data_IF_498997428482
#
_entry.id   IF_498997428482
#
_cell.length_a   1.000
_cell.length_b   1.000
_cell.length_c   1.000
_cell.angle_alpha   90.00
_cell.angle_beta   90.00
_cell.angle_gamma   90.00
#
_symmetry.space_group_name_H-M   'P 1'
#
loop_
_entity.id
_entity.type
_entity.pdbx_description
1 polymer ?
#
# COMPACT_ATOMS: atom_id res chain seq x y z
N UNK A 1 5.92 60.56 -43.67
CA UNK A 1 5.43 59.56 -42.86
C UNK A 1 5.19 58.89 -42.56
N UNK A 2 5.74 57.67 -43.88
CA UNK A 2 5.92 56.28 -43.42
C UNK A 2 6.80 55.88 -42.63
N UNK A 3 8.33 56.28 -42.58
CA UNK A 3 9.32 56.10 -41.82
C UNK A 3 9.27 56.24 -40.29
N UNK A 4 8.42 56.77 -40.44
CA UNK A 4 8.14 56.90 -38.59
C UNK A 4 7.27 56.39 -37.61
N UNK A 5 6.19 55.42 -38.60
CA UNK A 5 5.60 54.55 -38.35
C UNK A 5 6.30 52.80 -38.13
N UNK A 6 7.31 53.17 -39.13
CA UNK A 6 8.15 51.93 -39.25
C UNK A 6 8.96 51.91 -37.96
N UNK A 7 9.90 52.42 -37.48
CA UNK A 7 10.63 52.72 -36.50
C UNK A 7 9.59 52.84 -35.22
N UNK A 8 8.26 52.94 -34.74
CA UNK A 8 7.33 52.84 -34.04
C UNK A 8 6.89 51.07 -33.63
N UNK A 9 6.95 50.72 -34.68
CA UNK A 9 6.37 49.13 -34.87
C UNK A 9 7.77 48.05 -34.55
N UNK A 10 8.95 48.67 -35.08
CA UNK A 10 9.86 47.81 -34.73
C UNK A 10 10.11 48.28 -33.15
N UNK A 11 9.91 48.98 -32.37
CA UNK A 11 10.18 49.26 -31.28
C UNK A 11 9.50 48.76 -30.58
N UNK A 12 7.74 48.63 -30.92
CA UNK A 12 6.79 48.06 -30.19
C UNK A 12 7.09 46.00 -30.45
N UNK A 13 7.70 45.54 -31.41
CA UNK A 13 8.10 44.83 -31.27
C UNK A 13 9.14 44.41 -30.87
N UNK A 14 10.20 44.95 -30.42
CA UNK A 14 11.48 44.30 -29.40
C UNK A 14 11.26 44.38 -28.20
N UNK A 15 10.12 45.86 -27.83
CA UNK A 15 9.84 45.59 -26.14
C UNK A 15 8.48 44.62 -26.05
N UNK A 16 8.13 43.97 -26.94
CA UNK A 16 7.15 42.79 -26.52
C UNK A 16 7.94 42.08 -26.88
N UNK A 17 9.03 41.37 -27.34
CA UNK A 17 9.90 40.36 -27.09
C UNK A 17 10.66 40.68 -25.81
N UNK A 18 11.36 41.75 -25.17
CA UNK A 18 12.38 41.74 -24.22
C UNK A 18 11.16 41.83 -23.16
N UNK A 19 10.02 41.82 -23.02
CA UNK A 19 8.70 41.44 -21.97
C UNK A 19 8.95 40.15 -21.77
N UNK A 20 8.36 39.73 -23.05
CA UNK A 20 8.21 38.04 -22.74
C UNK A 20 9.51 36.87 -22.43
N UNK A 21 10.57 37.71 -22.85
CA UNK A 21 11.77 36.98 -22.53
C UNK A 21 11.93 37.50 -20.73
N UNK A 22 11.46 38.69 -20.21
CA UNK A 22 11.39 38.88 -18.66
C UNK A 22 10.56 38.13 -17.88
N UNK A 23 9.59 37.57 -18.98
CA UNK A 23 8.65 36.96 -17.89
C UNK A 23 8.62 35.50 -18.15
N UNK A 24 9.04 34.89 -18.90
CA UNK A 24 10.10 34.01 -19.19
C UNK A 24 11.28 33.28 -17.83
N UNK A 25 12.06 34.14 -17.89
CA UNK A 25 13.23 33.74 -17.10
C UNK A 25 12.56 34.30 -15.58
N UNK A 26 11.96 35.03 -15.19
CA UNK A 26 11.03 34.94 -13.80
C UNK A 26 10.32 33.76 -13.38
N UNK A 27 9.34 33.22 -14.61
CA UNK A 27 9.32 32.01 -14.71
C UNK A 27 9.94 31.09 -14.18
N UNK A 28 10.74 30.87 -15.32
CA UNK A 28 11.51 29.55 -14.93
C UNK A 28 12.53 29.49 -13.68
N UNK A 29 12.49 30.88 -13.07
CA UNK A 29 13.47 31.34 -11.56
C UNK A 29 12.57 30.90 -10.27
N UNK A 30 10.98 31.17 -10.86
CA UNK A 30 10.09 30.81 -9.98
C UNK A 30 9.93 28.95 -9.31
N UNK A 31 10.32 28.50 -10.81
CA UNK A 31 9.98 26.87 -11.18
C UNK A 31 10.96 26.33 -10.20
N UNK A 32 12.45 26.77 -10.34
CA UNK A 32 13.24 26.34 -9.82
C UNK A 32 12.57 25.80 -8.20
N UNK A 33 12.07 25.93 -7.30
CA UNK A 33 11.84 25.86 -5.87
C UNK A 33 10.69 24.75 -5.96
N UNK A 34 10.58 24.24 -7.03
CA UNK A 34 9.56 22.59 -7.28
C UNK A 34 10.45 21.45 -7.61
N UNK A 35 10.51 20.62 -6.89
CA UNK A 35 10.77 19.34 -6.89
C UNK A 35 10.52 18.25 -7.12
N UNK A 36 10.86 17.07 -7.57
CA UNK A 36 9.75 16.02 -7.42
C UNK A 36 9.90 15.26 -6.12
N UNK A 37 9.08 14.94 -6.05
CA UNK A 37 9.00 14.27 -4.03
C UNK A 37 9.96 13.69 -3.64
N UNK A 38 10.61 12.57 -4.23
CA UNK A 38 11.99 11.82 -3.73
C UNK A 38 13.34 12.67 -3.58
N UNK A 39 13.12 14.33 -4.40
CA UNK A 39 14.16 14.39 -4.49
C UNK A 39 14.08 15.89 -3.52
N UNK A 40 12.91 16.48 -2.72
CA UNK A 40 12.26 17.24 -2.08
C UNK A 40 12.86 17.46 -0.92
N UNK A 41 13.30 18.16 0.04
CA UNK A 41 13.64 17.93 1.32
C UNK A 41 12.93 18.55 2.19
N UNK A 42 11.70 18.90 1.70
CA UNK A 42 10.99 19.71 2.52
C UNK A 42 10.63 21.18 2.91
N UNK A 43 10.13 21.41 3.87
CA UNK A 43 10.49 23.13 3.59
C UNK A 43 11.49 23.39 5.23
N UNK A 44 11.39 24.37 5.57
CA UNK A 44 12.01 24.58 7.03
C UNK A 44 11.19 23.78 8.30
N UNK A 45 9.60 23.79 8.41
CA UNK A 45 9.36 22.77 9.48
C UNK A 45 9.02 21.20 9.34
N UNK A 46 8.78 21.53 7.86
CA UNK A 46 8.51 19.61 7.47
C UNK A 46 9.75 19.21 6.55
N UNK A 47 10.12 17.93 6.62
CA UNK A 47 10.64 17.10 5.79
C UNK A 47 9.65 16.37 4.91
N UNK A 48 10.39 15.51 3.99
CA UNK A 48 9.59 14.40 2.88
C UNK A 48 10.65 13.27 3.05
N UNK A 49 9.97 12.53 3.36
CA UNK A 49 11.12 11.01 3.58
C UNK A 49 10.27 10.15 2.36
N UNK A 50 11.25 9.31 1.78
CA UNK A 50 10.17 8.24 0.87
C UNK A 50 10.46 6.87 1.98
N UNK A 51 9.10 6.45 2.40
CA UNK A 51 8.64 5.05 2.84
C UNK A 51 8.90 3.80 1.66
N UNK A 52 8.14 3.99 0.79
CA UNK A 52 8.18 2.91 -0.39
C UNK A 52 8.61 3.68 -1.88
N UNK A 53 9.65 3.00 -2.54
CA UNK A 53 10.65 3.81 -3.35
C UNK A 53 10.19 4.15 -4.61
N UNK A 54 10.22 4.67 -5.35
CA UNK A 54 9.14 5.15 -6.55
C UNK A 54 9.29 4.00 -7.79
N UNK A 55 10.04 3.32 -7.60
CA UNK A 55 9.45 1.81 -8.65
C UNK A 55 8.68 0.64 -8.13
N UNK A 56 7.91 1.32 -6.85
CA UNK A 56 6.82 0.37 -6.16
C UNK A 56 5.78 1.70 -6.12
N UNK A 57 3.93 0.74 -6.61
CA UNK A 57 2.89 1.22 -5.84
C UNK A 57 2.55 0.23 -4.61
N UNK A 58 1.89 1.43 -3.92
CA UNK A 58 1.35 0.90 -2.36
C UNK A 58 0.00 -0.28 -3.15
N UNK A 59 0.41 -1.46 -2.01
CA UNK A 59 -0.58 -2.41 -2.39
C UNK A 59 -1.21 -2.57 -0.89
N UNK A 60 -1.07 -2.04 0.40
CA UNK A 60 -2.20 -2.07 1.52
C UNK A 60 -1.42 -1.41 2.40
N UNK A 61 -2.45 -0.50 2.97
CA UNK A 61 -2.04 0.48 3.95
C UNK A 61 -2.84 0.60 5.01
N UNK A 62 -2.46 -0.50 6.38
CA UNK A 62 -3.62 -0.46 7.24
C UNK A 62 -2.86 0.01 8.92
N UNK A 63 -3.73 0.02 9.65
CA UNK A 63 -3.81 0.90 10.89
C UNK A 63 -3.81 -0.75 11.96
N UNK A 64 -2.41 -1.19 12.09
CA UNK A 64 -2.43 -1.83 14.02
C UNK A 64 -3.53 -0.49 15.07
N UNK A 65 -4.52 -1.02 14.97
CA UNK A 65 -4.98 -0.61 16.32
C UNK A 65 -4.96 -0.70 17.86
N UNK A 66 -4.11 -1.64 17.63
CA UNK A 66 -3.69 -2.43 19.17
C UNK A 66 -2.24 -1.96 19.36
N UNK A 67 -1.66 -1.72 18.57
CA UNK A 67 0.00 -1.43 18.32
C UNK A 67 0.12 -0.23 18.18
N UNK A 68 -0.50 0.30 17.71
CA UNK A 68 -0.47 2.21 16.99
C UNK A 68 0.04 2.06 16.05
N UNK A 69 0.45 1.17 15.25
CA UNK A 69 1.31 1.18 14.23
C UNK A 69 0.95 1.40 12.98
N UNK A 70 1.85 1.88 11.98
CA UNK A 70 1.18 1.46 10.26
C UNK A 70 2.00 0.06 10.24
N UNK A 71 1.02 -0.59 8.95
CA UNK A 71 1.65 -1.54 8.24
C UNK A 71 1.36 -0.97 6.57
N UNK A 72 2.71 -1.16 5.71
CA UNK A 72 2.37 -0.49 4.37
C UNK A 72 3.32 -1.69 3.95
N UNK A 73 2.81 -1.98 2.53
CA UNK A 73 2.95 -2.95 2.07
C UNK A 73 3.10 -2.47 0.59
N UNK A 74 4.19 -2.60 -0.36
CA UNK A 74 4.54 -1.93 -1.49
C UNK A 74 4.86 -3.27 -2.65
N UNK A 75 4.72 -3.42 -3.72
CA UNK A 75 5.04 -4.20 -4.89
C UNK A 75 5.25 -3.46 -6.14
N UNK A 76 5.77 -3.90 -7.30
CA UNK A 76 7.02 -3.29 -8.30
C UNK A 76 5.73 -3.21 -8.90
N UNK A 77 5.86 -2.04 -9.94
CA UNK A 77 5.16 -1.27 -11.02
C UNK A 77 5.29 -2.51 -12.30
N UNK A 78 6.06 -2.77 -12.58
CA UNK A 78 6.69 -3.64 -13.49
C UNK A 78 6.58 -4.86 -13.22
N UNK A 79 5.52 -5.96 -13.95
CA UNK A 79 5.20 -7.34 -13.63
C UNK A 79 6.19 -7.96 -13.82
N UNK A 80 7.10 -8.05 -15.15
CA UNK A 80 8.38 -8.78 -14.94
C UNK A 80 9.83 -8.83 -13.53
N UNK A 81 9.15 -7.29 -12.43
CA UNK A 81 9.64 -7.80 -11.39
C UNK A 81 9.34 -8.41 -10.37
N UNK A 82 8.08 -8.49 -10.20
CA UNK A 82 6.70 -9.71 -9.35
C UNK A 82 7.36 -11.25 -9.38
N UNK A 83 8.20 -11.35 -9.97
CA UNK A 83 9.11 -12.80 -9.96
C UNK A 83 10.26 -12.12 -9.17
N UNK A 84 10.82 -10.79 -8.51
CA UNK A 84 11.69 -11.26 -7.80
C UNK A 84 11.18 -10.36 -6.26
N UNK A 85 11.39 -11.75 -4.99
CA UNK A 85 10.70 -11.37 -3.79
C UNK A 85 11.71 -9.47 -3.65
N UNK A 86 13.02 -9.50 -3.99
CA UNK A 86 13.31 -8.30 -3.25
C UNK A 86 12.66 -7.31 -3.87
N UNK A 87 11.49 -7.16 -5.02
CA UNK A 87 11.01 -5.72 -5.14
C UNK A 87 9.45 -5.82 -4.60
N UNK A 88 9.21 -6.49 -3.44
CA UNK A 88 8.16 -5.64 -2.57
C UNK A 88 8.78 -5.43 -1.32
N UNK A 89 8.07 -5.03 -0.75
CA UNK A 89 8.37 -4.10 0.58
C UNK A 89 7.18 -4.51 1.61
N UNK A 90 7.57 -4.33 2.77
CA UNK A 90 6.82 -4.41 3.65
C UNK A 90 7.41 -4.11 5.18
N UNK A 91 6.63 -2.79 5.36
CA UNK A 91 7.09 -1.77 6.29
C UNK A 91 6.13 -1.68 7.34
N UNK A 92 7.23 -1.85 8.81
CA UNK A 92 6.11 -1.19 9.99
C UNK A 92 6.45 0.09 10.40
N UNK A 93 5.73 1.17 9.94
CA UNK A 93 6.10 2.37 10.83
C UNK A 93 5.33 3.04 11.95
N UNK A 94 5.87 3.96 13.10
CA UNK A 94 5.00 4.71 13.63
C UNK A 94 4.00 5.52 12.96
N UNK A 95 3.33 6.42 13.78
CA UNK A 95 2.05 7.48 12.95
C UNK A 95 3.07 8.42 12.68
N UNK A 96 4.54 8.62 12.62
CA UNK A 96 5.45 9.74 12.28
C UNK A 96 5.88 9.55 10.86
N UNK A 97 5.79 7.99 10.46
CA UNK A 97 6.40 6.99 9.39
C UNK A 97 7.66 6.97 9.62
N UNK A 98 8.26 6.96 10.72
CA UNK A 98 9.53 6.86 11.19
C UNK A 98 9.25 4.50 11.09
N UNK A 99 10.45 4.44 10.25
CA UNK A 99 10.62 2.80 9.90
C UNK A 99 10.92 2.66 11.06
N UNK A 100 10.21 1.20 11.84
CA UNK A 100 10.53 0.62 12.98
C UNK A 100 10.95 -0.76 12.50
N UNK A 101 10.56 -1.27 11.80
CA UNK A 101 10.96 -2.72 11.28
C UNK A 101 10.19 -3.37 9.90
N UNK A 102 11.41 -4.08 9.21
CA UNK A 102 10.41 -4.97 8.14
C UNK A 102 9.42 -6.25 8.65
N UNK A 103 8.38 -6.72 8.70
CA UNK A 103 7.93 -7.69 9.08
C UNK A 103 8.24 -8.66 8.36
N UNK A 104 7.61 -9.91 8.41
CA UNK A 104 7.95 -11.32 7.48
C UNK A 104 6.44 -10.91 6.36
N UNK A 105 6.95 -10.97 5.42
CA UNK A 105 6.00 -10.12 4.03
C UNK A 105 4.88 -11.45 3.27
N UNK A 106 5.47 -12.83 4.09
CA UNK A 106 4.80 -13.83 3.38
C UNK A 106 3.74 -14.67 3.83
N UNK A 107 2.55 -15.09 3.13
CA UNK A 107 1.46 -15.90 3.73
C UNK A 107 0.31 -14.86 4.02
N UNK A 108 -0.54 -15.22 4.61
CA UNK A 108 -2.03 -14.52 5.39
C UNK A 108 -1.85 -13.99 6.67
N UNK A 109 -1.96 -12.63 7.13
CA UNK A 109 -2.39 -12.40 8.23
C UNK A 109 -3.63 -12.64 8.82
N UNK A 110 -3.84 -12.99 9.67
CA UNK A 110 -5.47 -13.28 10.78
C UNK A 110 -5.71 -11.74 11.16
N UNK A 111 -7.18 -11.82 11.60
CA UNK A 111 -7.31 -10.66 12.45
C UNK A 111 -6.72 -10.14 13.85
N UNK A 112 -5.83 -11.22 14.86
CA UNK A 112 -5.35 -10.85 15.45
C UNK A 112 -3.79 -10.59 15.54
N UNK A 113 -3.19 -10.49 14.11
CA UNK A 113 -2.22 -9.74 13.66
C UNK A 113 -0.88 -11.27 13.25
N UNK A 114 -1.12 -12.35 13.56
CA UNK A 114 -0.47 -13.75 12.75
C UNK A 114 -0.50 -13.50 11.86
N UNK A 115 0.69 -13.99 11.36
CA UNK A 115 0.66 -14.30 9.44
C UNK A 115 0.56 -15.93 9.80
N UNK A 116 0.04 -16.38 8.65
CA UNK A 116 0.02 -18.34 8.73
C UNK A 116 0.42 -18.17 7.23
N UNK A 117 1.14 -19.15 6.95
CA UNK A 117 1.46 -19.95 5.62
C UNK A 117 1.60 -20.99 5.64
N UNK A 118 0.60 -22.08 5.20
CA UNK A 118 0.34 -23.19 4.51
C UNK A 118 1.09 -24.55 3.66
N UNK A 119 1.92 -23.21 2.98
CA UNK A 119 2.51 -23.88 1.74
C UNK A 119 3.72 -23.71 2.07
N UNK A 120 4.86 -24.70 1.72
CA UNK A 120 6.40 -24.94 1.60
C UNK A 120 6.77 -25.35 3.53
N UNK A 121 6.29 -25.90 4.04
CA UNK A 121 6.09 -26.19 5.64
C UNK A 121 5.42 -25.13 5.87
N UNK A 122 4.36 -25.74 6.39
CA UNK A 122 3.16 -24.57 7.23
C UNK A 122 3.86 -24.39 8.53
N UNK A 123 3.50 -22.78 8.71
CA UNK A 123 4.62 -21.68 9.78
C UNK A 123 3.46 -20.54 9.90
N UNK A 124 3.42 -20.21 11.36
CA UNK A 124 3.08 -18.75 11.90
C UNK A 124 4.24 -17.94 12.52
N UNK A 125 3.89 -16.94 12.48
CA UNK A 125 4.72 -15.80 12.74
C UNK A 125 4.15 -14.62 13.15
N UNK A 126 4.62 -13.77 14.23
CA UNK A 126 3.94 -12.92 14.91
C UNK A 126 4.81 -11.36 15.04
N UNK A 127 5.51 -11.39 13.47
CA UNK A 127 6.46 -9.88 13.56
C UNK A 127 5.76 -8.67 13.59
N UNK A 128 4.22 -8.55 13.39
CA UNK A 128 3.15 -8.07 12.71
C UNK A 128 2.85 -7.53 14.58
N UNK A 129 2.74 -8.26 15.31
CA UNK A 129 2.35 -7.99 16.89
C UNK A 129 3.53 -7.41 17.29
N UNK A 130 4.48 -8.46 17.79
CA UNK A 130 5.70 -8.24 18.80
C UNK A 130 6.83 -7.94 17.83
N UNK A 131 7.45 -8.25 16.59
CA UNK A 131 8.51 -7.83 15.98
C UNK A 131 9.34 -9.80 16.23
N UNK A 132 8.45 -10.43 16.36
CA UNK A 132 9.20 -12.15 16.68
C UNK A 132 9.10 -11.99 14.95
N UNK A 133 10.25 -12.16 14.56
CA UNK A 133 10.27 -12.95 13.00
C UNK A 133 10.67 -14.49 13.39
N UNK A 134 10.10 -15.21 14.27
CA UNK A 134 10.39 -16.81 14.17
C UNK A 134 9.46 -17.61 13.45
N UNK A 135 9.78 -18.37 12.77
CA UNK A 135 9.06 -18.97 11.48
C UNK A 135 8.37 -20.49 12.38
N UNK A 136 7.18 -20.13 13.63
CA UNK A 136 7.06 -21.70 14.26
C UNK A 136 6.35 -22.22 13.43
N UNK A 137 6.63 -23.66 13.74
CA UNK A 137 5.55 -25.18 12.55
C UNK A 137 4.18 -24.56 12.91
N UNK A 138 3.41 -24.67 12.15
CA UNK A 138 2.04 -25.00 12.42
C UNK A 138 1.63 -26.35 12.77
N UNK A 139 0.84 -26.83 13.97
CA UNK A 139 1.05 -27.88 14.32
C UNK A 139 -0.67 -28.82 13.53
N UNK A 140 0.28 -29.44 12.32
CA UNK A 140 -1.23 -30.75 11.39
C UNK A 140 -0.93 -31.51 12.53
N UNK A 141 -2.87 -31.58 12.70
CA UNK A 141 -3.74 -32.56 13.33
C UNK A 141 -3.97 -34.13 12.10
N UNK A 142 -3.90 -35.10 12.82
CA UNK A 142 -4.21 -36.14 11.89
C UNK A 142 -5.77 -35.81 10.78
N UNK A 143 -5.15 -35.96 9.75
CA UNK A 143 -5.82 -36.42 9.03
C UNK A 143 -4.99 -36.13 6.94
N UNK A 144 -4.54 -37.29 6.98
CA UNK A 144 -3.45 -36.97 6.12
C UNK A 144 -4.40 -36.94 4.46
N UNK A 145 -3.80 -36.02 3.80
CA UNK A 145 -3.91 -35.72 2.15
C UNK A 145 -2.73 -34.68 1.91
N UNK A 146 -1.71 -35.79 1.38
CA UNK A 146 -0.67 -35.23 0.37
C UNK A 146 0.43 -34.76 1.02
N UNK A 147 1.73 -35.04 1.67
CA UNK A 147 3.14 -35.75 0.78
C UNK A 147 3.52 -34.37 0.74
N UNK A 148 4.78 -33.63 1.79
CA UNK A 148 5.61 -32.67 1.51
C UNK A 148 6.20 -32.30 3.03
N UNK A 149 5.23 -32.14 3.85
CA UNK A 149 5.66 -31.77 4.87
C UNK A 149 6.07 -32.37 6.45
N UNK A 150 7.43 -33.53 6.06
CA UNK A 150 7.47 -34.35 6.79
C UNK A 150 8.38 -34.42 7.98
N UNK A 151 8.50 -34.83 9.48
CA UNK A 151 9.10 -34.37 10.37
C UNK A 151 8.16 -35.52 11.07
N UNK A 152 9.27 -36.57 11.49
CA UNK A 152 9.55 -37.68 13.12
C UNK A 152 8.29 -36.94 14.34
N UNK A 153 8.40 -35.93 14.52
CA UNK A 153 7.44 -35.66 15.59
C UNK A 153 5.72 -35.70 15.27
N UNK A 154 5.93 -35.58 13.88
CA UNK A 154 3.91 -35.52 13.74
C UNK A 154 3.74 -37.28 13.31
N UNK A 155 4.84 -38.42 13.17
CA UNK A 155 4.21 -39.28 13.12
C UNK A 155 3.54 -40.14 13.75
N UNK A 156 3.45 -39.84 15.19
CA UNK A 156 2.98 -39.72 16.56
C UNK A 156 1.14 -39.43 16.41
N UNK A 157 0.58 -38.93 15.79
CA UNK A 157 -0.71 -37.96 15.40
C UNK A 157 -0.91 -38.30 13.85
N UNK A 158 -0.81 -39.48 13.79
CA UNK A 158 -1.56 -39.71 11.98
C UNK A 158 -2.66 -40.70 12.17
N UNK A 159 -3.55 -40.66 11.80
CA UNK A 159 -5.02 -41.42 12.45
C UNK A 159 -6.03 -41.63 11.44
N UNK A 160 -6.33 -42.89 10.21
CA UNK A 160 -7.80 -42.76 9.51
C UNK A 160 -9.12 -43.07 10.28
N UNK A 161 -9.12 -42.60 11.67
CA UNK A 161 -10.29 -42.36 12.54
C UNK A 161 -11.16 -41.46 12.18
N UNK A 162 -12.28 -41.35 11.88
CA UNK A 162 -12.98 -40.43 11.93
C UNK A 162 -13.88 -39.89 13.54
N UNK A 163 -14.02 -40.83 14.32
CA UNK A 163 -13.88 -40.62 15.57
C UNK A 163 -13.34 -39.72 16.31
N UNK A 164 -12.02 -40.76 15.81
CA UNK A 164 -10.63 -39.94 16.91
C UNK A 164 -10.24 -38.56 16.17
N UNK A 165 -10.53 -38.54 14.72
CA UNK A 165 -10.53 -37.13 14.19
C UNK A 165 -11.59 -36.12 15.36
N UNK A 166 -12.61 -36.53 15.02
CA UNK A 166 -13.60 -35.27 15.60
C UNK A 166 -13.41 -35.35 17.20
N UNK A 167 -13.46 -35.89 17.68
CA UNK A 167 -13.15 -36.35 18.94
C UNK A 167 -11.74 -34.90 19.48
N UNK A 168 -10.76 -35.14 18.42
CA UNK A 168 -9.41 -34.38 18.62
C UNK A 168 -10.08 -33.12 18.54
N UNK A 169 -10.50 -32.81 16.89
CA UNK A 169 -11.35 -31.60 16.57
C UNK A 169 -11.98 -30.79 17.65
N UNK A 170 -12.74 -31.59 18.15
CA UNK A 170 -14.14 -31.10 19.06
C UNK A 170 -12.99 -30.91 20.51
N UNK A 171 -11.95 -31.27 21.04
CA UNK A 171 -11.25 -30.67 22.16
C UNK A 171 -11.09 -29.73 21.52
N UNK A 172 -10.01 -29.60 20.72
CA UNK A 172 -9.65 -28.40 20.19
C UNK A 172 -10.54 -27.04 19.82
N UNK A 173 -11.63 -27.69 19.51
CA UNK A 173 -12.78 -26.31 18.78
C UNK A 173 -12.73 -25.52 20.23
N UNK A 174 -13.39 -26.96 21.36
CA UNK A 174 -13.88 -25.99 22.29
C UNK A 174 -12.97 -25.48 23.21
N UNK A 175 -11.72 -25.56 23.45
CA UNK A 175 -10.83 -25.18 24.09
C UNK A 175 -9.62 -23.60 23.49
N UNK A 176 -10.00 -23.83 22.23
CA UNK A 176 -9.12 -22.59 21.28
C UNK A 176 -9.58 -21.35 21.39
N UNK A 177 -8.56 -20.48 21.55
CA UNK A 177 -9.02 -18.91 21.60
C UNK A 177 -9.17 -18.23 20.60
N UNK A 178 -8.52 -18.97 19.95
CA UNK A 178 -9.40 -18.42 17.88
C UNK A 178 -9.39 -19.62 17.07
N UNK A 179 -10.17 -19.47 16.23
CA UNK A 179 -10.66 -20.37 15.20
C UNK A 179 -10.59 -19.94 13.74
N UNK A 180 -9.65 -20.20 12.81
CA UNK A 180 -10.18 -19.35 11.53
C UNK A 180 -10.65 -20.50 10.52
N UNK A 181 -11.21 -20.05 9.52
CA UNK A 181 -11.76 -21.24 8.35
C UNK A 181 -11.24 -20.61 6.59
N UNK A 182 -10.92 -21.50 6.53
CA UNK A 182 -10.22 -21.20 5.18
C UNK A 182 -10.28 -22.58 4.18
N UNK A 183 -11.07 -22.29 3.06
CA UNK A 183 -11.17 -23.63 2.28
C UNK A 183 -11.54 -25.42 2.76
N UNK A 184 -12.18 -25.22 3.61
CA UNK A 184 -12.61 -26.28 4.32
C UNK A 184 -10.92 -26.87 5.71
N UNK A 185 -10.24 -26.27 5.85
CA UNK A 185 -9.32 -25.62 6.79
C UNK A 185 -9.71 -25.48 8.13
N UNK A 186 -9.56 -26.20 9.01
CA UNK A 186 -9.44 -24.88 10.31
C UNK A 186 -8.25 -25.02 10.84
N UNK A 187 -7.97 -23.54 11.30
CA UNK A 187 -6.58 -23.33 12.29
C UNK A 187 -7.34 -22.72 13.47
N UNK A 188 -6.44 -23.56 14.71
CA UNK A 188 -6.66 -23.29 16.03
C UNK A 188 -5.69 -22.48 16.53
N UNK A 189 -6.22 -21.21 17.64
CA UNK A 189 -5.34 -21.16 18.34
C UNK A 189 -5.29 -21.56 19.85
N UNK A 190 -4.85 -22.12 20.36
CA UNK A 190 -4.50 -22.80 21.70
C UNK A 190 -3.30 -22.61 22.98
N UNK A 191 -3.26 -22.08 23.73
CA UNK A 191 -2.19 -21.46 24.62
C UNK A 191 -1.08 -21.28 23.96
N UNK A 192 -1.37 -19.75 23.35
CA UNK A 192 -0.32 -19.68 22.11
C UNK A 192 0.19 -20.30 21.07
N UNK A 193 0.06 -21.65 20.49
CA UNK A 193 0.27 -22.38 19.13
C UNK A 193 -0.65 -22.20 18.67
N UNK A 194 -0.49 -22.64 17.45
CA UNK A 194 -1.27 -22.72 16.18
C UNK A 194 -1.48 -23.94 15.66
N UNK A 195 -2.82 -24.61 15.36
CA UNK A 195 -2.93 -25.98 15.46
C UNK A 195 -3.65 -25.79 13.60
N UNK A 196 -3.43 -26.56 12.74
CA UNK A 196 -4.25 -27.22 11.18
C UNK A 196 -4.64 -28.44 11.27
N UNK A 197 -5.57 -28.53 10.71
CA UNK A 197 -6.67 -29.18 10.67
C UNK A 197 -7.56 -29.49 9.61
N UNK A 198 -7.58 -30.32 8.68
CA UNK A 198 -8.41 -30.59 7.56
C UNK A 198 -9.59 -31.14 7.75
N UNK A 199 -10.88 -31.00 7.11
CA UNK A 199 -12.18 -30.99 6.83
C UNK A 199 -11.71 -32.56 5.98
N UNK A 200 -12.39 -33.56 6.58
CA UNK A 200 -12.04 -35.04 6.28
C UNK A 200 -12.73 -35.28 4.76
N UNK A 201 -13.30 -34.07 4.39
CA UNK A 201 -14.35 -34.51 2.40
C UNK A 201 -12.89 -34.42 1.75
N UNK A 202 -11.91 -33.95 1.53
CA UNK A 202 -11.03 -33.88 0.59
C UNK A 202 -10.80 -35.10 -0.38
N UNK A 203 -10.84 -36.06 0.30
CA UNK A 203 -10.72 -36.91 -0.80
C UNK A 203 -11.17 -37.09 -2.16
N UNK A 204 -12.79 -36.44 -2.28
CA UNK A 204 -13.30 -37.00 -3.44
C UNK A 204 -13.25 -35.64 -4.46
N UNK A 205 -12.14 -34.92 -4.28
CA UNK A 205 -12.40 -33.88 -5.05
C UNK A 205 -13.64 -32.70 -4.83
N UNK A 206 -12.96 -31.16 -5.47
CA UNK A 206 -14.45 -30.39 -4.88
C UNK A 206 -15.55 -30.21 -5.61
N UNK A 207 -15.71 -31.48 -7.14
CA UNK A 207 -16.52 -31.57 -7.76
C UNK A 207 -17.40 -32.60 -7.24
N UNK A 208 -17.48 -33.12 -5.85
CA UNK A 208 -18.65 -33.94 -5.60
C UNK A 208 -19.49 -32.57 -4.51
N UNK A 209 -20.44 -32.73 -5.19
CA UNK A 209 -21.69 -31.44 -4.67
C UNK A 209 -22.19 -31.96 -3.20
N UNK A 210 -22.25 -32.98 -3.10
CA UNK A 210 -22.90 -33.92 -1.70
C UNK A 210 -21.30 -34.09 -0.44
N UNK A 211 -20.07 -33.88 -0.91
CA UNK A 211 -19.19 -33.75 -0.22
C UNK A 211 -18.51 -31.89 0.61
N UNK A 212 -19.55 -30.96 -0.76
CA UNK A 212 -19.45 -29.82 -0.19
C UNK A 212 -20.59 -29.59 0.44
N UNK A 213 -21.55 -29.89 0.85
CA UNK A 213 -22.81 -29.87 1.12
C UNK A 213 -22.89 -30.41 2.57
N UNK A 214 -21.89 -31.55 3.08
CA UNK A 214 -21.47 -31.98 4.36
C UNK A 214 -20.55 -31.10 5.13
N UNK A 215 -19.63 -30.26 4.00
CA UNK A 215 -18.55 -29.67 4.45
C UNK A 215 -19.15 -28.61 5.61
N UNK A 216 -20.51 -27.60 4.33
CA UNK A 216 -20.78 -26.40 4.71
C UNK A 216 -21.22 -26.98 5.79
N UNK A 217 -22.22 -27.74 5.74
CA UNK A 217 -23.06 -28.23 6.72
C UNK A 217 -22.62 -28.61 8.58
N UNK A 218 -21.23 -28.86 8.32
CA UNK A 218 -20.18 -28.82 9.16
C UNK A 218 -19.59 -27.54 9.83
N UNK A 219 -19.58 -26.56 8.82
CA UNK A 219 -18.72 -25.38 9.12
C UNK A 219 -19.74 -24.22 9.66
N UNK A 220 -21.17 -24.76 9.32
CA UNK A 220 -22.58 -24.25 9.71
C UNK A 220 -22.45 -24.37 11.38
N UNK A 221 -22.40 -25.88 12.17
CA UNK A 221 -22.29 -26.42 13.22
C UNK A 221 -20.92 -26.14 14.33
N UNK A 222 -19.73 -25.65 13.63
CA UNK A 222 -18.50 -25.70 14.03
C UNK A 222 -18.25 -24.30 13.40
N UNK A 223 -18.96 -22.89 13.82
CA UNK A 223 -18.28 -21.76 12.56
C UNK A 223 -16.91 -21.24 13.18
N UNK A 224 -16.47 -20.25 12.34
CA UNK A 224 -14.97 -19.67 12.92
C UNK A 224 -15.17 -18.54 14.33
N UNK A 225 -14.29 -18.87 14.88
CA UNK A 225 -14.31 -17.85 16.46
C UNK A 225 -13.46 -16.84 16.37
N UNK A 226 -13.42 -16.09 15.48
CA UNK A 226 -12.36 -14.74 15.24
C UNK A 226 -12.49 -13.58 16.02
N UNK A 227 -11.67 -12.96 16.48
CA UNK A 227 -11.59 -11.71 17.26
C UNK A 227 -12.09 -10.22 16.53
N UNK A 228 -12.27 -9.40 17.19
CA UNK A 228 -12.33 -8.07 16.06
C UNK A 228 -11.14 -7.75 15.46
N UNK A 229 -11.34 -7.52 14.58
CA UNK A 229 -9.88 -7.11 13.46
C UNK A 229 -9.20 -6.23 14.50
N UNK A 230 -7.73 -6.57 14.88
CA UNK A 230 -6.26 -5.44 14.90
C UNK A 230 -6.59 -4.90 13.93
N UNK A 231 -6.54 -5.14 12.78
CA UNK A 231 -5.78 -4.34 11.70
C UNK A 231 -6.87 -3.46 10.80
N UNK A 232 -7.12 -2.34 10.43
CA UNK A 232 -7.99 -1.91 9.49
C UNK A 232 -7.29 -1.23 8.02
N UNK A 233 -7.71 -1.53 7.46
CA UNK A 233 -6.87 -0.68 6.00
C UNK A 233 -7.65 0.84 6.12
N UNK A 234 -6.64 1.51 5.69
CA UNK A 234 -6.80 2.94 5.35
C UNK A 234 -7.27 3.50 4.11
N UNK A 235 -8.59 3.21 3.83
CA UNK A 235 -9.51 2.83 2.31
C UNK A 235 -9.76 4.37 1.91
N UNK A 236 -10.03 5.87 2.83
CA UNK A 236 -10.21 6.46 2.49
C UNK A 236 -9.01 7.77 1.76
N UNK A 237 -8.04 7.82 0.65
CA UNK A 237 -7.41 8.91 0.56
C UNK A 237 -8.28 10.30 0.15
N UNK A 238 -7.49 11.00 -0.03
CA UNK A 238 -7.89 12.62 -0.47
C UNK A 238 -7.36 12.81 -1.50
N UNK A 239 -7.92 13.30 -2.66
CA UNK A 239 -7.55 13.70 -3.77
C UNK A 239 -7.40 14.74 -3.69
N UNK A 240 -6.14 15.50 -3.80
CA UNK A 240 -5.52 16.67 -2.89
C UNK A 240 -5.83 17.94 -4.50
N UNK A 241 -6.33 17.53 -5.87
CA UNK A 241 -6.90 18.65 -6.49
C UNK A 241 -7.90 18.32 -6.71
N UNK A 242 -9.00 17.76 -5.99
CA UNK A 242 -10.44 17.98 -6.08
C UNK A 242 -10.85 19.15 -5.04
N UNK A 243 -12.14 19.69 -5.11
CA UNK A 243 -12.46 20.94 -4.63
C UNK A 243 -13.04 20.84 -2.85
N UNK A 244 -12.64 19.55 -2.62
CA UNK A 244 -13.02 19.61 -0.80
C UNK A 244 -12.03 18.66 -0.09
N UNK A 245 -10.25 18.84 -1.12
CA UNK A 245 -9.19 18.65 -0.09
C UNK A 245 -8.66 19.73 0.26
N UNK A 246 -7.14 19.43 -0.04
CA UNK A 246 -6.16 19.75 0.96
C UNK A 246 -6.11 21.35 -0.20
N UNK A 247 -5.80 22.66 0.36
CA UNK A 247 -5.26 24.07 -0.12
C UNK A 247 -4.01 23.13 -1.12
N UNK A 248 -4.04 22.42 -2.66
CA UNK A 248 -2.93 22.65 -3.52
C UNK A 248 -3.50 23.68 -4.70
N UNK A 249 -2.24 24.50 -4.52
CA UNK A 249 -2.31 25.38 -5.71
C UNK A 249 -1.53 24.73 -6.65
N UNK A 250 -2.27 24.74 -8.05
CA UNK A 250 -1.99 24.41 -8.73
C UNK A 250 -1.29 25.74 -9.70
N UNK A 251 -0.21 25.62 -9.92
CA UNK A 251 0.42 26.97 -10.73
C UNK A 251 1.14 27.16 -12.21
N UNK A 252 1.23 25.69 -12.43
CA UNK A 252 1.53 26.02 -14.62
C UNK A 252 1.09 24.30 -14.27
N UNK A 253 0.83 23.72 -16.05
CA UNK A 253 0.90 22.71 -16.72
C UNK A 253 2.16 23.37 -17.74
N UNK A 254 3.32 22.51 -17.73
CA UNK A 254 3.56 22.51 -19.16
C UNK A 254 4.43 21.49 -19.60
N UNK A 255 3.34 21.52 -20.88
CA UNK A 255 2.65 20.21 -21.77
C UNK A 255 4.64 19.60 -22.67
N UNK A 256 5.43 19.09 -22.46
CA UNK A 256 6.43 18.29 -22.79
C UNK A 256 6.05 17.68 -24.12
N UNK A 257 5.36 16.86 -23.98
CA UNK A 257 4.75 15.41 -25.44
C UNK A 257 3.43 16.08 -25.31
N UNK A 258 3.50 16.46 -27.06
CA UNK A 258 1.59 16.72 -27.59
C UNK A 258 1.92 15.89 -28.68
N UNK A 259 1.00 14.86 -29.11
CA UNK A 259 0.37 14.58 -30.13
C UNK A 259 -0.62 15.55 -30.54
N UNK A 260 -1.08 16.31 -31.59
CA UNK A 260 -1.65 17.11 -32.25
C UNK A 260 -3.00 15.77 -32.79
N UNK A 261 -4.61 15.95 -32.61
CA UNK A 261 -5.27 15.33 -33.58
C UNK A 261 -5.23 15.68 -34.79
N UNK A 262 -5.76 14.91 -35.55
CA UNK A 262 -5.94 15.42 -37.10
C UNK A 262 -7.68 15.39 -37.28
N UNK A 263 -7.56 15.64 -38.46
CA UNK A 263 -9.49 15.55 -38.86
C UNK A 263 -9.73 14.07 -38.84
N UNK A 264 -9.05 12.81 -39.17
CA UNK A 264 -9.27 11.42 -39.09
C UNK A 264 -9.25 10.93 -37.44
N UNK A 265 -8.25 11.50 -36.54
CA UNK A 265 -8.62 11.22 -35.44
C UNK A 265 -7.92 12.03 -34.36
N UNK A 266 -9.21 12.80 -33.72
CA UNK A 266 -9.24 13.68 -32.86
C UNK A 266 -8.99 14.19 -31.52
N UNK A 267 -8.35 12.85 -31.06
CA UNK A 267 -8.08 12.72 -30.01
C UNK A 267 -6.24 13.26 -29.94
N UNK A 268 -6.07 14.19 -29.24
CA UNK A 268 -5.04 14.51 -28.91
C UNK A 268 -4.47 14.28 -27.74
N UNK A 269 -3.34 14.19 -27.57
CA UNK A 269 -2.17 13.56 -26.33
C UNK A 269 -1.17 15.29 -25.41
N UNK A 270 -1.66 15.18 -24.51
CA UNK A 270 -0.85 16.38 -23.97
C UNK A 270 -0.29 15.33 -22.75
N UNK A 271 1.39 15.41 -22.64
CA UNK A 271 1.72 15.15 -21.08
C UNK A 271 2.91 16.19 -21.13
N UNK A 272 2.92 15.98 -19.73
CA UNK A 272 3.76 17.28 -19.09
C UNK A 272 4.10 17.57 -17.60
N UNK A 273 4.48 18.85 -17.21
CA UNK A 273 5.37 18.59 -16.12
C UNK A 273 4.01 19.99 -15.09
N UNK A 274 3.42 18.86 -14.10
CA UNK A 274 2.22 19.98 -12.96
C UNK A 274 3.49 20.49 -12.55
N UNK A 275 3.01 21.45 -11.90
CA UNK A 275 3.63 22.25 -10.74
C UNK A 275 2.55 23.03 -10.04
N UNK A 276 2.74 22.35 -8.60
CA UNK A 276 1.82 22.53 -7.70
C UNK A 276 2.42 22.98 -6.11
N UNK A 277 1.95 23.59 -5.52
CA UNK A 277 2.24 24.01 -3.97
C UNK A 277 0.95 23.24 -3.63
N UNK A 278 1.88 22.14 -2.16
CA UNK A 278 0.65 21.65 -1.17
C UNK A 278 1.30 22.52 0.15
N UNK A 279 -0.37 23.19 0.86
CA UNK A 279 -0.12 23.99 1.80
C UNK A 279 -0.28 23.09 2.81
N UNK A 280 0.53 23.30 4.16
CA UNK A 280 0.82 22.73 4.99
C UNK A 280 0.18 23.77 5.92
N UNK A 281 0.69 23.54 7.86
CA UNK A 281 0.42 25.17 8.88
C UNK A 281 1.23 25.47 8.28
N UNK A 282 0.19 27.26 8.70
CA UNK A 282 1.21 28.49 9.00
C UNK A 282 1.93 28.83 7.82
N UNK A 283 0.84 28.61 6.74
CA UNK A 283 0.93 28.92 5.15
C UNK A 283 2.59 28.41 4.59
N UNK A 284 3.11 27.33 5.15
CA UNK A 284 4.09 26.33 5.00
C UNK A 284 3.78 25.69 3.83
N UNK A 285 4.60 25.68 2.49
CA UNK A 285 4.45 24.66 1.46
C UNK A 285 5.61 24.02 0.80
N UNK A 286 4.77 22.70 0.43
CA UNK A 286 6.01 21.95 -0.19
C UNK A 286 5.79 22.56 -1.86
N UNK A 287 6.75 22.49 -2.59
CA UNK A 287 6.67 22.18 -3.77
C UNK A 287 6.96 21.07 -4.65
N UNK A 288 5.81 20.64 -5.30
CA UNK A 288 6.02 19.55 -6.21
C UNK A 288 5.92 19.92 -7.55
N UNK A 289 6.75 19.21 -8.40
CA UNK A 289 7.09 19.25 -9.59
C UNK A 289 6.76 17.75 -9.94
N UNK A 290 5.47 16.92 -10.96
CA UNK A 290 5.40 15.73 -11.66
C UNK A 290 5.10 15.61 -12.34
N UNK A 291 5.52 14.83 -13.60
CA UNK A 291 5.22 14.77 -14.80
C UNK A 291 3.80 13.64 -14.99
N UNK A 292 2.74 14.03 -15.91
CA UNK A 292 1.64 13.47 -16.49
C UNK A 292 0.56 14.04 -17.54
N UNK A 293 0.26 12.83 -18.39
CA UNK A 293 -0.64 12.70 -18.94
C UNK A 293 -2.06 13.91 -18.84
N UNK A 294 -2.09 13.60 -17.50
CA UNK A 294 -3.33 14.47 -17.30
C UNK A 294 -3.42 14.88 -15.27
N UNK A 295 -4.46 15.07 -15.00
CA UNK A 295 -4.48 15.87 -13.70
C UNK A 295 -3.24 14.24 -12.83
N UNK A 296 -2.38 14.51 -12.07
CA UNK A 296 -1.54 13.48 -11.55
C UNK A 296 -2.22 12.75 -9.96
N UNK A 297 -2.06 11.30 -10.97
CA UNK A 297 -2.61 10.52 -9.82
C UNK A 297 -2.07 10.63 -8.31
N UNK A 298 -2.24 11.54 -7.93
CA UNK A 298 -2.18 11.55 -6.06
C UNK A 298 -2.81 11.90 -5.24
N UNK A 299 -2.55 10.66 -3.96
CA UNK A 299 -3.33 10.48 -2.77
C UNK A 299 -2.89 11.14 -1.49
N UNK A 300 -3.20 11.05 -0.44
CA UNK A 300 -3.24 11.80 0.24
C UNK A 300 -3.61 11.24 1.83
N UNK A 301 -3.14 10.56 2.16
CA UNK A 301 -3.71 9.38 3.30
C UNK A 301 -3.51 10.59 5.28
N UNK A 302 -4.47 9.93 5.61
CA UNK A 302 -4.23 10.78 7.04
C UNK A 302 -4.75 9.56 8.11
N UNK A 303 -3.70 9.32 9.29
CA UNK A 303 -3.84 8.55 10.38
C UNK A 303 -5.18 9.43 10.93
N UNK A 304 -6.47 8.65 11.10
CA UNK A 304 -7.41 9.01 12.04
C UNK A 304 -6.91 9.25 13.25
N UNK A 305 -7.34 10.81 13.91
CA UNK A 305 -7.40 11.28 15.25
C UNK A 305 -7.79 9.95 15.94
N UNK A 306 -8.76 9.52 16.30
CA UNK A 306 -8.98 8.12 17.03
C UNK A 306 -7.91 7.33 17.12
N UNK A 307 -7.00 6.93 16.44
CA UNK A 307 -6.20 6.22 16.22
C UNK A 307 -4.79 6.71 16.75
N UNK A 308 -4.67 7.96 15.99
CA UNK A 308 -2.97 8.65 16.37
C UNK A 308 -3.26 9.34 17.48
N UNK A 309 -4.44 9.63 18.17
CA UNK A 309 -4.07 10.37 19.31
C UNK A 309 -4.19 12.09 19.43
N UNK A 310 -3.68 12.80 18.00
CA UNK A 310 -3.43 14.16 18.02
C UNK A 310 -4.29 14.55 16.25
N UNK A 311 -4.72 15.42 16.72
CA UNK A 311 -5.52 16.50 15.12
C UNK A 311 -4.16 16.74 14.68
N UNK A 312 -3.76 16.12 13.53
CA UNK A 312 -2.64 16.40 12.15
C UNK A 312 -1.31 16.72 12.15
N UNK A 313 -0.36 16.33 11.44
CA UNK A 313 0.67 16.99 10.81
C UNK A 313 1.60 15.63 9.71
N UNK A 314 0.90 14.50 9.90
CA UNK A 314 1.73 13.80 9.27
C UNK A 314 0.81 13.59 7.97
N UNK A 315 1.28 13.72 6.89
CA UNK A 315 0.41 13.84 5.61
C UNK A 315 1.23 12.55 5.12
N UNK A 316 0.75 10.92 4.29
CA UNK A 316 1.61 10.37 3.66
C UNK A 316 0.70 10.31 2.13
N UNK A 317 1.59 10.92 1.44
CA UNK A 317 1.55 11.52 -0.29
C UNK A 317 1.59 9.69 -0.87
N UNK A 318 1.12 9.16 -1.57
CA UNK A 318 1.32 8.35 -2.66
C UNK A 318 1.19 9.07 -4.00
N UNK A 319 1.84 8.47 -4.51
CA UNK A 319 1.98 8.74 -6.51
C UNK A 319 1.72 7.58 -6.94
N UNK A 320 1.05 7.58 -7.75
CA UNK A 320 1.38 6.31 -9.13
C UNK A 320 1.45 6.82 -10.23
N UNK A 321 2.25 6.67 -11.24
CA UNK A 321 2.55 6.71 -12.67
C UNK A 321 1.53 5.89 -13.33
N UNK A 322 1.34 6.94 -14.35
CA UNK A 322 0.49 5.85 -15.50
C UNK A 322 1.38 5.00 -15.98
N UNK A 323 0.81 3.97 -16.70
CA UNK A 323 1.63 3.20 -17.37
C UNK A 323 2.28 3.35 -18.66
N UNK A 324 1.82 4.59 -19.29
CA UNK A 324 1.47 5.43 -20.75
C UNK A 324 2.80 6.65 -20.26
N UNK A 325 2.93 7.03 -19.27
CA UNK A 325 4.20 7.93 -18.71
C UNK A 325 5.19 7.46 -18.23
N UNK A 326 6.43 6.98 -19.22
CA UNK A 326 7.88 6.51 -18.46
C UNK A 326 8.50 7.37 -17.50
N UNK A 327 7.97 8.64 -17.59
CA UNK A 327 8.76 9.65 -17.29
C UNK A 327 8.50 9.95 -15.93
N UNK A 328 7.12 9.26 -15.23
CA UNK A 328 6.34 9.80 -14.19
C UNK A 328 7.21 8.56 -12.91
N UNK A 329 6.97 9.07 -12.17
CA UNK A 329 7.70 8.38 -10.71
C UNK A 329 6.09 8.11 -10.02
N UNK A 330 6.44 6.81 -9.23
CA UNK A 330 5.60 6.46 -7.87
C UNK A 330 6.39 6.22 -6.42
N UNK A 331 5.46 6.08 -5.64
CA UNK A 331 6.12 5.82 -4.63
C UNK A 331 4.96 6.27 -3.33
N UNK A 332 5.71 6.07 -2.09
CA UNK A 332 4.56 6.16 -1.11
C UNK A 332 5.82 7.34 0.05
N UNK A 333 5.34 8.13 -0.22
CA UNK A 333 6.13 9.97 0.80
C UNK A 333 5.33 9.91 2.30
N UNK A 334 6.21 10.52 3.40
CA UNK A 334 5.68 10.69 4.31
C UNK A 334 6.14 11.91 4.58
N UNK A 335 5.22 13.42 4.54
CA UNK A 335 5.70 14.70 4.41
C UNK A 335 5.07 15.01 6.62
N UNK A 336 6.37 15.45 7.10
CA UNK A 336 6.20 15.33 8.64
C UNK A 336 6.83 16.24 9.20
N UNK A 337 6.59 16.76 10.38
CA UNK A 337 7.50 17.94 11.31
C UNK A 337 8.97 17.47 11.16
N UNK A 338 9.77 18.42 10.95
CA UNK A 338 10.85 18.06 11.54
C UNK A 338 11.50 18.18 12.47
N UNK A 339 11.80 17.16 13.50
CA UNK A 339 12.35 16.77 14.74
C UNK A 339 12.85 17.80 15.53
N UNK A 340 12.92 18.91 15.67
CA UNK A 340 14.10 19.82 17.02
C UNK A 340 15.35 19.07 16.82
N UNK A 341 16.35 19.75 16.67
CA UNK A 341 17.86 18.92 17.11
C UNK A 341 18.18 19.58 18.00
#
# INVERSE_FOLDING_TARGET
MKKKWIIVVVAIVACWGIYKSIKYVMLQEELKQYKFLHENPGSKNYEVVELIPRTQKLKSFEIDTIGKKLLISGEPYEEWREEDDDAYSFIKTDFEGNILSHPFGEGRMLKDGTIIKTSNDGYYCSSIVNDDMTLYPLIQLPFEFKIGYYTEEYKRYVHQDLDEWFKVFKDLYDKAEYVHLEYGDYFFKYSGKWYWMMYPSKRNGFDDDAAYQRRKAFEAQYPAREPASRIIELTNPVDPFDQWGYDVRVRKYEPVDEQGGNWFNPISYSAGYFYYALVLDNNEFIYIKRYSAYDPRTFIYEVPEKYSGYRGKVLFMMQEPRESDPEAYGGLYVIRPRKKK
#
